data_IF_964398383314
#
_entry.id   IF_964398383314
#
_cell.length_a   1.000
_cell.length_b   1.000
_cell.length_c   1.000
_cell.angle_alpha   90.00
_cell.angle_beta   90.00
_cell.angle_gamma   90.00
#
_symmetry.space_group_name_H-M   'P 1'
#
loop_
_entity.id
_entity.type
_entity.pdbx_description
1 polymer ?
#
# COMPACT_ATOMS: atom_id res chain seq x y z
N UNK A 1 -2.19 13.00 20.39
CA UNK A 1 -2.94 14.22 19.71
C UNK A 1 -2.21 14.08 18.23
N UNK A 2 -3.15 14.31 17.27
CA UNK A 2 -2.88 14.58 15.90
C UNK A 2 -3.10 15.78 15.51
N UNK A 3 -1.95 16.59 14.69
CA UNK A 3 -1.92 17.66 14.56
C UNK A 3 -2.34 17.99 13.02
N UNK A 4 -2.35 19.23 12.37
CA UNK A 4 -2.42 19.68 11.07
C UNK A 4 -1.56 21.09 11.39
N UNK A 5 -1.42 21.07 10.38
CA UNK A 5 0.11 22.37 9.96
C UNK A 5 -0.54 23.47 9.95
N UNK A 6 -0.02 24.71 10.22
CA UNK A 6 -0.75 26.04 9.92
C UNK A 6 0.04 27.00 9.76
N UNK A 7 0.43 27.67 8.55
CA UNK A 7 1.32 29.02 7.85
C UNK A 7 0.64 29.80 9.63
N UNK A 8 2.09 30.87 10.03
CA UNK A 8 1.58 31.94 10.68
C UNK A 8 0.48 32.67 10.51
N UNK A 9 0.19 33.04 9.42
CA UNK A 9 -1.58 33.98 9.41
C UNK A 9 -2.95 32.87 9.59
N UNK A 10 -3.13 31.87 9.68
CA UNK A 10 -3.16 30.98 10.41
C UNK A 10 -4.43 30.12 9.17
N UNK A 11 -3.61 29.89 7.49
CA UNK A 11 -3.94 29.05 6.19
C UNK A 11 -3.30 27.96 6.86
N UNK A 12 -4.14 27.12 6.58
CA UNK A 12 -3.49 25.35 6.06
C UNK A 12 -2.11 25.63 5.38
N UNK A 13 -1.18 24.66 5.71
CA UNK A 13 0.32 24.46 5.12
C UNK A 13 0.04 23.69 3.90
N UNK A 14 0.15 24.40 2.78
CA UNK A 14 -0.05 23.47 1.60
C UNK A 14 1.03 21.84 1.87
N UNK A 15 2.26 22.02 2.22
CA UNK A 15 3.28 21.04 2.48
C UNK A 15 2.83 19.95 3.57
N UNK A 16 1.47 20.07 4.05
CA UNK A 16 0.83 19.22 5.26
C UNK A 16 0.28 18.26 4.79
N UNK A 17 0.79 16.57 4.63
CA UNK A 17 0.17 15.72 3.79
C UNK A 17 -1.91 15.22 4.58
N UNK A 18 -1.51 15.43 5.72
CA UNK A 18 -2.95 15.38 5.69
C UNK A 18 -3.87 16.39 6.22
N UNK A 19 -3.73 17.99 5.76
CA UNK A 19 -3.93 18.66 4.93
C UNK A 19 -4.56 18.75 3.28
N UNK A 20 -3.92 17.94 2.90
CA UNK A 20 -3.45 17.76 1.38
C UNK A 20 -4.81 16.36 1.26
N UNK A 21 -5.13 15.77 2.13
CA UNK A 21 -5.78 14.63 2.03
C UNK A 21 -7.23 14.81 1.92
N UNK A 22 -7.10 16.05 3.05
CA UNK A 22 -8.70 16.98 3.03
C UNK A 22 -8.77 17.50 2.40
N UNK A 23 -8.01 18.19 1.49
CA UNK A 23 -8.14 18.38 0.20
C UNK A 23 -9.22 18.12 -0.77
N UNK A 24 -8.11 16.94 -0.77
CA UNK A 24 -8.89 15.81 -2.31
C UNK A 24 -10.23 15.20 -2.09
N UNK A 25 -10.59 15.17 -0.37
CA UNK A 25 -11.74 14.49 0.01
C UNK A 25 -13.05 15.42 -0.35
N UNK A 26 -12.61 17.02 -0.51
CA UNK A 26 -13.34 17.91 -0.95
C UNK A 26 -13.34 17.60 -2.46
N UNK A 27 -13.30 17.19 -3.57
CA UNK A 27 -13.20 17.16 -4.43
C UNK A 27 -14.51 15.65 -4.72
N UNK A 28 -13.93 14.88 -3.32
CA UNK A 28 -15.21 13.42 -3.84
C UNK A 28 -16.20 14.20 -3.33
N UNK A 29 -16.71 15.03 -2.27
CA UNK A 29 -18.10 15.57 -2.07
C UNK A 29 -18.67 16.59 -3.10
N UNK A 30 -17.60 17.05 -3.63
CA UNK A 30 -18.06 18.26 -5.08
C UNK A 30 -18.87 16.81 -5.93
N UNK A 31 -18.51 15.99 -6.16
CA UNK A 31 -19.30 14.46 -6.83
C UNK A 31 -20.60 14.05 -6.21
N UNK A 32 -20.58 14.40 -5.07
CA UNK A 32 -21.75 14.19 -4.17
C UNK A 32 -21.90 12.65 -3.89
N UNK A 33 -20.36 12.23 -3.09
CA UNK A 33 -20.15 11.34 -2.34
C UNK A 33 -19.97 11.58 -0.82
N UNK A 34 -19.95 11.14 0.47
CA UNK A 34 -19.71 11.58 1.44
C UNK A 34 -19.03 10.38 2.07
N UNK A 35 -18.37 9.49 1.72
CA UNK A 35 -17.07 8.82 2.62
C UNK A 35 -16.53 8.11 1.40
N UNK A 36 -15.14 8.56 2.19
CA UNK A 36 -13.86 7.11 0.99
C UNK A 36 -13.70 6.56 2.51
N UNK A 37 -14.12 5.12 2.54
CA UNK A 37 -13.53 4.43 3.38
C UNK A 37 -12.36 3.56 3.04
N UNK A 38 -11.18 3.19 4.16
CA UNK A 38 -9.91 2.48 4.26
C UNK A 38 -9.99 1.74 5.03
N UNK A 39 -10.22 -0.14 4.66
CA UNK A 39 -9.56 -0.48 5.50
C UNK A 39 -7.71 -1.56 4.71
N UNK A 40 -6.99 -0.73 5.78
CA UNK A 40 -5.78 -1.14 5.74
C UNK A 40 -5.41 -2.35 5.95
N UNK A 41 -4.24 -3.46 5.45
CA UNK A 41 -3.98 -4.31 5.65
C UNK A 41 -2.29 -4.17 6.14
N UNK A 42 -1.55 -3.81 6.74
CA UNK A 42 -0.41 -3.16 7.36
C UNK A 42 0.30 -4.59 7.34
N UNK A 43 1.32 -5.24 7.06
CA UNK A 43 1.98 -6.62 7.47
C UNK A 43 3.51 -5.97 8.04
N UNK A 44 4.14 -6.21 8.44
CA UNK A 44 5.34 -6.13 9.47
C UNK A 44 6.36 -7.70 9.46
N UNK A 45 7.74 -7.15 9.72
CA UNK A 45 8.98 -8.68 10.54
C UNK A 45 9.20 -8.03 11.60
N UNK A 46 9.66 -9.14 12.00
CA UNK A 46 9.91 -9.37 13.59
C UNK A 46 11.56 -10.29 13.48
N UNK A 47 12.43 -8.94 13.96
CA UNK A 47 13.71 -9.28 13.89
C UNK A 47 14.36 -9.23 15.24
N UNK A 48 15.13 -9.85 15.96
CA UNK A 48 16.00 -9.92 16.95
C UNK A 48 17.32 -8.83 16.96
N UNK A 49 16.77 -8.80 18.47
CA UNK A 49 17.68 -7.40 18.40
C UNK A 49 19.35 -8.22 19.79
N UNK A 50 20.72 -7.21 19.20
CA UNK A 50 21.73 -8.29 19.83
C UNK A 50 21.83 -7.31 21.04
N UNK A 51 23.03 -7.49 21.58
CA UNK A 51 23.21 -7.30 23.42
C UNK A 51 22.88 -5.78 23.13
N UNK A 52 23.31 -5.11 22.42
CA UNK A 52 23.26 -3.57 22.30
C UNK A 52 21.74 -2.91 21.50
N UNK A 53 21.15 -4.11 21.79
CA UNK A 53 19.43 -3.86 21.40
C UNK A 53 19.75 -3.11 19.89
N UNK A 54 20.51 -3.51 18.93
CA UNK A 54 20.24 -3.05 17.54
C UNK A 54 19.82 -4.17 16.90
N UNK A 55 19.10 -4.17 15.78
CA UNK A 55 18.51 -5.13 15.47
C UNK A 55 19.59 -6.15 14.52
N UNK A 56 19.04 -7.58 13.98
CA UNK A 56 20.17 -8.17 13.48
C UNK A 56 19.02 -8.49 12.21
N UNK A 57 19.58 -9.50 11.42
CA UNK A 57 19.24 -10.51 10.44
C UNK A 57 18.44 -12.04 11.11
N UNK A 58 18.37 -11.98 12.04
CA UNK A 58 17.88 -13.52 12.71
C UNK A 58 16.55 -12.92 13.08
N UNK A 59 15.35 -13.45 12.49
CA UNK A 59 14.15 -13.39 12.66
C UNK A 59 13.62 -14.03 13.79
N UNK A 60 12.43 -13.96 14.16
CA UNK A 60 11.71 -13.71 15.98
C UNK A 60 11.68 -15.40 15.53
N UNK A 61 10.82 -15.69 14.58
CA UNK A 61 10.60 -17.62 14.42
C UNK A 61 10.77 -17.95 13.14
N UNK A 62 10.52 -19.40 12.76
CA UNK A 62 10.03 -20.09 11.10
C UNK A 62 9.05 -20.09 10.94
N UNK A 63 7.70 -19.45 11.54
CA UNK A 63 6.74 -19.65 10.99
C UNK A 63 6.30 -19.58 9.74
N UNK A 64 5.33 -20.13 9.03
CA UNK A 64 4.44 -19.51 7.44
C UNK A 64 3.00 -18.70 7.98
N UNK A 65 2.25 -19.34 6.80
CA UNK A 65 0.71 -18.57 6.92
C UNK A 65 -0.29 -20.01 7.58
N UNK A 66 -0.61 -18.61 8.69
CA UNK A 66 -1.42 -19.48 9.34
C UNK A 66 -1.16 -20.35 10.61
N UNK A 67 0.42 -20.52 10.51
CA UNK A 67 1.12 -21.39 11.78
C UNK A 67 0.12 -21.37 13.13
N UNK A 68 0.56 -22.46 13.71
CA UNK A 68 0.60 -21.95 15.00
C UNK A 68 1.58 -22.39 16.14
N UNK A 69 1.75 -21.97 17.74
CA UNK A 69 2.39 -22.45 18.33
C UNK A 69 2.52 -23.78 18.00
N UNK A 70 4.13 -24.53 18.19
CA UNK A 70 4.94 -23.87 18.46
C UNK A 70 6.01 -23.71 17.62
N UNK A 71 5.46 -23.56 16.13
CA UNK A 71 6.02 -22.75 14.86
C UNK A 71 6.04 -21.58 14.85
N UNK A 72 4.99 -21.14 15.74
CA UNK A 72 4.96 -19.42 15.41
C UNK A 72 5.27 -18.70 16.66
N UNK A 73 6.56 -18.18 17.32
CA UNK A 73 6.98 -17.58 18.43
C UNK A 73 6.77 -16.28 18.86
N UNK A 74 5.92 -15.50 17.45
CA UNK A 74 5.46 -14.33 17.18
C UNK A 74 3.89 -13.78 18.32
N UNK A 75 3.82 -14.84 18.37
CA UNK A 75 2.11 -14.94 19.33
C UNK A 75 1.85 -13.98 20.20
N UNK A 76 3.18 -14.52 21.50
CA UNK A 76 2.64 -13.11 22.31
C UNK A 76 3.18 -12.05 22.28
N UNK A 77 4.14 -11.66 21.12
CA UNK A 77 4.28 -10.14 20.83
C UNK A 77 3.28 -9.42 20.24
N UNK A 78 2.51 -10.71 19.19
CA UNK A 78 1.22 -10.02 18.54
C UNK A 78 0.71 -10.11 19.35
N UNK A 79 -0.48 -10.62 19.81
CA UNK A 79 -1.29 -10.39 20.95
C UNK A 79 -1.47 -9.59 22.23
N UNK A 80 -0.03 -9.24 22.79
CA UNK A 80 0.21 -8.15 23.33
C UNK A 80 0.04 -6.41 22.71
N UNK A 81 -0.15 -6.71 21.08
CA UNK A 81 0.30 -5.46 20.14
C UNK A 81 -1.38 -5.31 20.16
N UNK A 82 -2.18 -7.05 20.14
CA UNK A 82 -3.53 -6.53 19.35
C UNK A 82 -4.46 -5.70 20.89
N UNK A 83 -4.07 -6.28 22.56
CA UNK A 83 -4.69 -5.96 23.66
C UNK A 83 -4.40 -4.39 23.42
N UNK A 84 -2.98 -3.73 22.86
CA UNK A 84 -3.09 -2.45 23.67
C UNK A 84 -3.32 -1.57 22.80
N UNK A 85 -3.46 -2.36 21.24
CA UNK A 85 -4.60 -1.65 20.21
C UNK A 85 -6.22 -1.74 20.17
N UNK A 86 -6.43 -2.64 20.87
CA UNK A 86 -8.12 -2.82 21.76
C UNK A 86 -8.04 -1.56 22.72
N UNK A 87 -7.69 -1.55 23.81
CA UNK A 87 -7.86 -0.32 24.53
C UNK A 87 -7.54 0.69 24.19
N UNK A 88 -6.67 1.16 22.99
CA UNK A 88 -6.53 2.62 22.41
C UNK A 88 -7.86 2.60 21.14
N UNK A 89 -8.92 1.57 21.69
CA UNK A 89 -10.04 1.95 20.73
C UNK A 89 -9.91 1.24 19.45
N UNK A 90 -8.98 0.39 18.90
CA UNK A 90 -9.11 -0.19 17.57
C UNK A 90 -9.81 -1.13 17.53
N UNK A 91 -10.81 -1.31 16.55
CA UNK A 91 -11.89 -2.75 16.46
C UNK A 91 -10.50 -3.63 15.27
N UNK A 92 -10.38 -4.72 16.10
CA UNK A 92 -8.94 -5.57 15.50
C UNK A 92 -10.05 -6.64 14.88
N UNK A 93 -10.04 -6.67 13.32
CA UNK A 93 -10.62 -8.00 12.84
C UNK A 93 -9.87 -8.99 12.88
N UNK A 94 -8.56 -9.50 12.53
CA UNK A 94 -7.92 -10.45 12.58
C UNK A 94 -6.10 -10.42 13.20
N UNK A 95 -5.59 -11.33 12.98
CA UNK A 95 -4.53 -11.04 13.07
C UNK A 95 -3.37 -12.92 12.72
N UNK A 96 -2.63 -12.71 12.54
CA UNK A 96 -1.78 -14.17 12.26
C UNK A 96 -0.60 -13.66 11.84
N UNK A 97 0.05 -15.44 11.69
CA UNK A 97 1.17 -15.28 10.85
C UNK A 97 1.29 -14.92 9.43
N UNK A 98 2.11 -14.57 8.52
CA UNK A 98 2.00 -14.30 7.47
C UNK A 98 2.78 -15.33 6.71
N UNK A 99 3.43 -15.30 5.30
CA UNK A 99 4.08 -16.41 4.24
C UNK A 99 5.05 -16.39 4.86
N UNK A 100 6.42 -15.48 5.08
CA UNK A 100 7.64 -15.31 5.46
C UNK A 100 7.69 -15.55 6.65
N UNK A 101 9.13 -16.23 7.15
CA UNK A 101 9.30 -16.68 8.59
C UNK A 101 9.08 -15.29 9.21
N UNK A 102 9.10 -14.71 10.35
CA UNK A 102 8.96 -13.84 11.27
C UNK A 102 7.89 -12.54 10.65
N UNK A 103 7.30 -12.96 9.68
CA UNK A 103 6.09 -11.95 9.03
C UNK A 103 4.93 -12.05 9.98
N UNK A 104 4.11 -11.05 9.86
CA UNK A 104 2.87 -10.95 10.69
C UNK A 104 1.77 -10.00 10.70
N UNK A 105 0.78 -10.03 10.26
CA UNK A 105 -0.29 -8.85 10.07
C UNK A 105 -1.33 -8.72 11.09
N UNK A 106 -2.06 -7.80 11.54
CA UNK A 106 -3.06 -7.61 12.36
C UNK A 106 -3.98 -6.40 11.45
N UNK A 107 -5.51 -7.32 11.24
CA UNK A 107 -5.89 -6.44 10.25
C UNK A 107 -6.96 -5.54 11.28
N UNK A 108 -7.31 -4.48 10.87
CA UNK A 108 -8.37 -3.74 11.67
C UNK A 108 -9.27 -3.11 10.78
N UNK A 109 -10.51 -2.72 11.37
CA UNK A 109 -11.91 -2.45 10.91
C UNK A 109 -11.40 -1.15 9.76
N UNK A 110 -11.94 -1.05 8.70
CA UNK A 110 -12.21 -0.02 7.90
C UNK A 110 -12.58 1.17 8.76
N UNK A 111 -12.22 2.47 8.08
CA UNK A 111 -12.74 3.86 8.93
C UNK A 111 -12.11 4.72 7.08
N UNK A 112 -12.96 6.16 7.66
CA UNK A 112 -12.94 7.24 7.27
C UNK A 112 -12.03 7.63 6.50
N UNK A 113 -11.14 8.09 5.69
CA UNK A 113 -9.53 8.25 4.97
C UNK A 113 -8.95 8.91 5.53
N UNK A 114 -9.51 9.74 6.78
CA UNK A 114 -8.50 11.27 7.57
C UNK A 114 -7.89 9.36 8.83
N UNK A 115 -9.29 9.22 9.53
CA UNK A 115 -8.69 8.44 10.88
C UNK A 115 -8.35 7.14 10.45
N UNK A 116 -8.68 6.34 9.34
CA UNK A 116 -7.76 5.27 8.93
C UNK A 116 -6.53 5.54 8.95
N UNK A 117 -5.94 6.82 7.99
CA UNK A 117 -4.15 7.08 8.30
C UNK A 117 -3.90 7.44 9.47
N UNK A 118 -4.82 8.15 10.21
CA UNK A 118 -4.16 8.37 11.78
C UNK A 118 -4.16 7.02 12.37
N UNK A 119 -4.50 6.30 11.90
CA UNK A 119 -4.71 4.51 12.51
C UNK A 119 -3.35 3.96 11.98
N UNK A 120 -3.34 4.27 10.45
CA UNK A 120 -2.16 3.43 10.36
C UNK A 120 -0.26 4.26 11.03
N UNK A 121 -0.59 5.13 11.17
CA UNK A 121 0.45 5.70 11.86
C UNK A 121 0.25 5.55 13.21
N UNK A 122 -0.42 5.35 14.07
CA UNK A 122 -0.58 5.18 15.72
C UNK A 122 -0.23 3.83 15.34
N UNK A 123 -0.63 2.85 14.73
CA UNK A 123 -0.56 1.31 14.50
C UNK A 123 0.86 0.98 14.34
N UNK A 124 1.65 1.77 13.63
CA UNK A 124 3.20 1.71 13.15
C UNK A 124 4.03 1.91 14.68
N UNK A 125 3.66 2.85 15.22
CA UNK A 125 4.27 3.19 16.48
C UNK A 125 4.01 2.14 17.54
N UNK A 126 2.51 1.81 17.81
CA UNK A 126 2.05 0.66 19.02
C UNK A 126 2.86 -0.65 18.61
N UNK A 127 3.16 -0.90 17.57
CA UNK A 127 3.27 -2.09 17.12
C UNK A 127 5.38 -2.69 17.54
N UNK A 128 6.10 -1.23 16.58
CA UNK A 128 7.37 -0.86 17.14
C UNK A 128 7.62 -0.71 18.43
N UNK A 129 6.62 0.22 18.97
CA UNK A 129 7.18 0.12 21.13
C UNK A 129 6.79 -1.28 21.60
N UNK A 130 5.33 -1.83 21.12
CA UNK A 130 5.90 -3.24 22.00
C UNK A 130 6.35 -4.44 21.54
N UNK A 131 7.42 -4.61 20.44
CA UNK A 131 7.98 -5.65 20.01
C UNK A 131 9.22 -4.88 20.76
N UNK A 132 9.53 -3.95 21.00
CA UNK A 132 10.88 -3.19 21.47
C UNK A 132 10.84 -3.73 22.93
N UNK A 133 9.61 -3.86 23.38
CA UNK A 133 9.31 -4.72 25.17
C UNK A 133 9.81 -5.70 25.10
N UNK A 134 9.45 -6.79 24.02
CA UNK A 134 9.67 -7.91 23.60
C UNK A 134 10.68 -9.09 23.31
N UNK A 135 11.83 -7.70 23.46
CA UNK A 135 13.35 -7.61 22.89
C UNK A 135 13.20 -7.78 21.33
N UNK A 136 12.44 -7.60 20.36
CA UNK A 136 12.44 -7.73 19.42
C UNK A 136 12.33 -6.12 18.47
N UNK A 137 13.04 -6.13 17.28
CA UNK A 137 12.49 -5.35 16.31
C UNK A 137 11.58 -5.04 15.41
N UNK A 138 10.18 -4.84 15.24
CA UNK A 138 9.63 -4.25 13.63
C UNK A 138 9.63 -3.36 12.92
N UNK A 139 9.83 -4.18 11.55
CA UNK A 139 10.14 -3.37 10.67
C UNK A 139 8.94 -3.60 9.50
N UNK A 140 8.65 -2.08 9.28
CA UNK A 140 7.45 -2.26 8.05
C UNK A 140 8.52 -1.64 6.36
N UNK A 141 9.59 -2.21 6.39
CA UNK A 141 10.57 -2.30 5.27
C UNK A 141 9.81 -2.97 4.32
N UNK A 142 9.86 -2.80 3.13
CA UNK A 142 8.94 -3.51 1.88
C UNK A 142 9.48 -5.18 1.22
N UNK A 143 10.76 -4.61 1.36
CA UNK A 143 11.06 -6.01 1.34
C UNK A 143 12.95 -6.64 1.96
N UNK A 144 12.59 -7.14 3.06
CA UNK A 144 14.31 -6.75 4.31
C UNK A 144 14.68 -7.97 3.62
N UNK A 145 14.56 -9.06 3.42
CA UNK A 145 15.04 -10.03 3.05
C UNK A 145 15.08 -10.38 1.42
N UNK A 146 16.02 -10.65 0.62
CA UNK A 146 16.05 -11.30 -0.55
C UNK A 146 15.25 -13.18 -0.51
N UNK A 147 14.86 -13.57 -1.66
CA UNK A 147 14.02 -14.89 -1.87
C UNK A 147 12.82 -14.98 -0.75
N UNK A 148 12.32 -14.38 0.00
CA UNK A 148 11.35 -14.51 0.77
C UNK A 148 9.77 -13.78 0.26
N UNK A 149 8.84 -13.75 0.78
CA UNK A 149 7.95 -12.63 0.85
C UNK A 149 7.96 -11.02 1.75
N UNK A 150 7.65 -9.90 0.51
CA UNK A 150 8.12 -8.67 1.33
C UNK A 150 6.61 -8.10 2.15
N UNK A 151 6.64 -7.40 2.68
CA UNK A 151 5.75 -6.65 3.24
C UNK A 151 4.65 -5.68 2.75
N UNK A 152 3.62 -6.19 2.33
CA UNK A 152 2.48 -4.91 1.74
C UNK A 152 1.37 -4.23 2.73
N UNK A 153 0.81 -3.42 2.48
CA UNK A 153 -0.17 -2.58 3.08
C UNK A 153 -0.97 -2.75 2.07
N UNK A 154 -1.81 -3.75 1.96
CA UNK A 154 -3.10 -4.24 0.58
C UNK A 154 -4.20 -2.96 1.12
N UNK A 155 -4.83 -2.42 0.36
CA UNK A 155 -5.40 -0.82 0.71
C UNK A 155 -7.15 -1.40 0.06
N UNK A 156 -7.72 -1.60 0.51
CA UNK A 156 -9.30 -1.96 0.89
C UNK A 156 -10.52 -0.37 0.82
N UNK A 157 -10.83 -0.27 -0.51
CA UNK A 157 -10.99 1.23 -1.00
C UNK A 157 -12.82 0.94 -0.87
N UNK A 158 -13.07 2.29 -0.49
CA UNK A 158 -14.51 1.91 -1.05
C UNK A 158 -15.18 3.06 -0.59
N UNK A 159 -16.51 3.85 -1.76
CA UNK A 159 -17.02 5.00 -1.48
C UNK A 159 -18.25 5.27 -1.14
N UNK A 160 -18.96 6.02 -0.58
CA UNK A 160 -20.63 6.16 0.01
C UNK A 160 -20.99 7.30 -0.42
N UNK A 161 -22.73 7.06 -0.18
CA UNK A 161 -22.89 7.67 -0.47
C UNK A 161 -24.32 8.18 0.58
N UNK A 162 -24.19 8.39 1.56
CA UNK A 162 -24.68 8.44 2.50
C UNK A 162 -24.76 6.72 3.32
N UNK A 163 -25.51 6.14 3.74
CA UNK A 163 -25.22 5.25 4.40
C UNK A 163 -25.06 3.75 3.10
N UNK A 164 -24.99 4.12 2.17
CA UNK A 164 -25.44 3.19 0.83
C UNK A 164 -23.56 2.91 0.32
N UNK A 165 -23.38 1.80 0.39
CA UNK A 165 -21.94 2.14 -0.79
C UNK A 165 -21.92 1.63 -2.23
N UNK A 166 -21.20 3.35 -2.43
CA UNK A 166 -21.78 3.42 -3.68
C UNK A 166 -21.24 2.22 -5.33
N UNK A 167 -20.35 1.44 -4.93
CA UNK A 167 -19.62 0.23 -5.12
C UNK A 167 -20.57 -0.97 -5.39
N UNK A 168 -21.45 -0.76 -4.73
CA UNK A 168 -22.36 -2.39 -4.75
C UNK A 168 -23.19 -2.03 -5.98
N UNK A 169 -23.70 -3.05 -6.47
CA UNK A 169 -24.92 -3.24 -7.49
C UNK A 169 -25.64 -4.73 -6.84
N UNK A 170 -26.63 -4.89 -7.01
CA UNK A 170 -27.35 -6.26 -6.51
C UNK A 170 -27.48 -6.86 -7.80
N UNK A 171 -27.72 -6.05 -9.57
CA UNK A 171 -27.84 -6.23 -10.38
C UNK A 171 -26.88 -6.39 -11.26
N UNK A 172 -25.74 -5.76 -11.18
CA UNK A 172 -24.64 -5.69 -11.74
C UNK A 172 -23.71 -7.09 -12.41
N UNK A 173 -22.56 -7.00 -13.16
CA UNK A 173 -21.90 -7.79 -13.47
C UNK A 173 -20.75 -7.76 -12.54
N UNK A 174 -20.65 -9.22 -11.59
CA UNK A 174 -20.03 -9.39 -10.62
C UNK A 174 -20.56 -8.38 -8.77
N UNK A 175 -21.79 -7.96 -8.98
CA UNK A 175 -22.68 -7.05 -8.26
C UNK A 175 -21.61 -5.71 -7.63
N UNK A 176 -21.03 -5.32 -8.87
CA UNK A 176 -20.67 -3.97 -8.94
C UNK A 176 -21.45 -2.58 -9.87
N UNK A 177 -21.47 -1.46 -9.37
CA UNK A 177 -22.15 -0.75 -9.47
C UNK A 177 -20.73 -0.27 -10.89
N UNK A 178 -21.44 0.80 -11.99
CA UNK A 178 -21.01 1.48 -12.59
C UNK A 178 -19.85 2.23 -12.19
N UNK A 179 -20.12 3.28 -11.31
CA UNK A 179 -19.47 3.55 -10.07
C UNK A 179 -18.05 3.02 -9.98
N UNK A 180 -18.10 1.85 -9.02
CA UNK A 180 -16.88 0.96 -9.02
C UNK A 180 -15.89 0.52 -9.82
N UNK A 181 -16.77 0.44 -11.50
CA UNK A 181 -15.93 0.18 -12.25
C UNK A 181 -15.53 1.49 -13.05
N UNK A 182 -16.00 2.76 -12.89
CA UNK A 182 -15.41 4.17 -13.71
C UNK A 182 -14.22 3.93 -12.65
N UNK A 183 -14.29 4.08 -11.14
CA UNK A 183 -13.21 4.15 -10.32
C UNK A 183 -12.18 3.26 -10.38
N UNK A 184 -12.40 1.97 -10.68
CA UNK A 184 -11.48 0.72 -10.88
C UNK A 184 -10.69 1.25 -12.15
N UNK A 185 -11.27 1.88 -13.32
CA UNK A 185 -10.67 2.26 -14.35
C UNK A 185 -9.74 3.94 -14.18
N UNK A 186 -9.64 4.10 -13.62
CA UNK A 186 -8.99 5.49 -13.07
C UNK A 186 -8.14 4.88 -12.03
N UNK A 187 -8.41 4.07 -11.49
CA UNK A 187 -6.99 2.98 -10.84
C UNK A 187 -6.05 2.62 -11.74
N UNK A 188 -6.36 1.85 -12.44
CA UNK A 188 -5.80 1.19 -13.58
C UNK A 188 -5.14 1.74 -14.19
N UNK A 189 -5.57 2.81 -14.90
CA UNK A 189 -5.07 4.24 -15.84
C UNK A 189 -3.95 5.26 -15.52
N UNK A 190 -3.90 5.16 -14.07
CA UNK A 190 -2.83 5.81 -13.50
C UNK A 190 -1.96 5.17 -12.65
N UNK A 191 -1.95 4.30 -12.47
CA UNK A 191 -1.11 2.75 -11.82
C UNK A 191 0.30 3.59 -12.11
N UNK A 192 0.74 3.63 -13.01
CA UNK A 192 2.36 4.06 -13.07
C UNK A 192 2.44 5.37 -12.61
N UNK A 193 1.71 6.33 -12.22
CA UNK A 193 1.70 7.76 -12.03
C UNK A 193 2.08 7.73 -10.43
N UNK A 194 0.93 6.83 -9.84
CA UNK A 194 1.09 6.70 -8.73
C UNK A 194 1.74 5.52 -8.01
N UNK A 195 2.50 5.17 -8.18
CA UNK A 195 3.25 3.52 -7.97
C UNK A 195 4.52 4.52 -7.45
N UNK A 196 4.74 5.81 -7.77
CA UNK A 196 5.99 6.50 -6.78
C UNK A 196 5.37 6.76 -5.69
N UNK A 197 4.18 7.43 -5.10
CA UNK A 197 3.66 7.29 -3.88
C UNK A 197 3.37 6.70 -3.01
N UNK A 198 2.95 5.69 -4.01
CA UNK A 198 2.59 4.12 -2.94
C UNK A 198 3.66 3.09 -2.68
N UNK A 199 4.65 2.82 -3.44
CA UNK A 199 5.86 2.25 -3.48
C UNK A 199 7.31 3.26 -3.23
N UNK A 200 7.47 4.35 -1.75
CA UNK A 200 8.33 5.49 -2.21
C UNK A 200 9.55 4.99 -1.53
N UNK A 201 10.23 4.17 -1.50
CA UNK A 201 11.79 3.49 -1.54
C UNK A 201 12.17 2.86 -2.58
N UNK A 202 13.88 2.58 -2.67
CA UNK A 202 14.28 2.11 -3.91
C UNK A 202 13.80 1.05 -3.02
N UNK A 203 13.87 0.01 -1.80
CA UNK A 203 13.69 -1.23 -0.99
C UNK A 203 11.82 -1.61 -1.77
N UNK A 204 11.36 -0.65 -1.75
CA UNK A 204 9.53 -1.02 -2.63
C UNK A 204 9.91 -1.67 -3.95
N UNK A 205 10.51 -1.16 -4.81
CA UNK A 205 11.04 -2.03 -5.92
C UNK A 205 11.58 -3.29 -5.74
N UNK A 206 12.04 -3.67 -5.06
CA UNK A 206 12.55 -5.39 -4.39
C UNK A 206 11.46 -6.09 -3.72
N UNK A 207 10.37 -5.61 -3.36
CA UNK A 207 8.84 -6.02 -3.01
C UNK A 207 8.27 -6.48 -4.78
N UNK A 208 8.05 -5.70 -5.26
CA UNK A 208 7.12 -5.43 -6.86
C UNK A 208 7.86 -6.57 -7.66
N UNK A 209 8.18 -7.81 -7.47
CA UNK A 209 9.14 -8.91 -8.20
C UNK A 209 7.33 -9.99 -8.37
N UNK A 210 7.69 -10.67 -9.45
CA UNK A 210 7.32 -12.09 -9.54
C UNK A 210 7.27 -13.20 -8.39
N UNK A 211 6.55 -13.63 -8.25
CA UNK A 211 6.63 -15.02 -7.43
C UNK A 211 6.18 -15.21 -5.91
N UNK A 212 6.28 -13.30 -5.50
CA UNK A 212 6.16 -13.58 -4.01
C UNK A 212 4.32 -12.57 -3.47
N UNK A 213 3.36 -13.12 -4.23
CA UNK A 213 1.90 -12.46 -4.17
C UNK A 213 1.99 -11.11 -4.00
N UNK A 214 3.00 -10.18 -4.14
CA UNK A 214 2.76 -8.64 -5.20
C UNK A 214 2.87 -8.44 -6.57
N UNK A 215 2.17 -8.07 -6.62
CA UNK A 215 1.68 -7.58 -7.73
C UNK A 215 2.74 -6.67 -8.50
N UNK A 216 3.20 -7.31 -10.32
CA UNK A 216 3.65 -6.44 -10.82
C UNK A 216 2.95 -6.18 -11.52
N UNK A 217 1.69 -6.64 -12.17
CA UNK A 217 1.26 -6.10 -13.61
C UNK A 217 -0.18 -5.37 -13.62
N UNK A 218 -0.20 -4.45 -14.08
CA UNK A 218 -1.43 -3.82 -14.06
C UNK A 218 -2.54 -4.40 -14.63
N UNK A 219 -3.03 -5.11 -13.79
CA UNK A 219 -4.56 -5.76 -14.24
C UNK A 219 -5.65 -5.87 -13.33
N UNK A 220 -6.74 -6.65 -13.13
CA UNK A 220 -7.80 -6.44 -12.02
C UNK A 220 -8.25 -7.41 -11.99
N UNK A 221 -8.66 -8.13 -11.75
CA UNK A 221 -9.43 -9.78 -11.02
C UNK A 221 -10.75 -9.69 -9.77
N UNK A 222 -11.58 -10.68 -9.94
CA UNK A 222 -12.74 -10.74 -9.25
C UNK A 222 -12.45 -12.17 -8.47
N UNK A 223 -11.32 -13.13 -8.84
CA UNK A 223 -11.29 -14.40 -8.70
C UNK A 223 -9.93 -14.65 -8.67
N UNK A 224 -8.70 -13.94 -8.59
CA UNK A 224 -7.28 -14.24 -8.96
C UNK A 224 -6.77 -13.05 -7.43
N UNK A 225 -5.37 -14.08 -7.25
CA UNK A 225 -4.99 -13.09 -5.83
C UNK A 225 -3.45 -12.33 -6.57
N UNK A 226 -3.36 -12.50 -7.90
CA UNK A 226 -2.35 -11.87 -8.73
C UNK A 226 -2.07 -11.03 -9.15
N UNK A 227 -3.36 -10.27 -9.44
CA UNK A 227 -3.30 -8.60 -9.97
C UNK A 227 -3.06 -7.65 -8.92
N UNK A 228 -2.99 -6.47 -9.92
CA UNK A 228 -2.67 -5.07 -9.14
C UNK A 228 -3.81 -5.12 -8.22
N UNK A 229 -5.09 -5.24 -8.84
CA UNK A 229 -6.37 -4.44 -8.20
C UNK A 229 -7.42 -6.28 -7.96
N UNK A 230 -7.87 -6.28 -6.65
CA UNK A 230 -8.32 -7.66 -6.29
C UNK A 230 -10.16 -6.91 -6.03
N UNK A 231 -10.66 -8.05 -6.58
CA UNK A 231 -12.27 -7.32 -6.02
C UNK A 231 -12.13 -8.79 -5.34
N UNK A 232 -12.59 -8.11 -3.72
CA UNK A 232 -13.05 -9.52 -2.59
C UNK A 232 -14.48 -10.07 -2.87
N UNK A 233 -14.82 -11.14 -2.49
CA UNK A 233 -16.04 -11.71 -3.22
C UNK A 233 -17.27 -11.12 -1.69
N UNK A 234 -16.73 -10.40 -0.60
CA UNK A 234 -17.46 -9.86 -0.01
C UNK A 234 -18.69 -8.83 -0.89
N UNK A 235 -19.85 -8.67 -0.47
CA UNK A 235 -20.67 -7.55 -1.16
C UNK A 235 -21.59 -6.64 0.01
N UNK A 236 -22.58 -5.88 -0.67
CA UNK A 236 -23.33 -5.16 -0.43
C UNK A 236 -22.95 -4.34 0.38
N UNK A 237 -22.42 -3.35 1.71
CA UNK A 237 -21.64 -2.31 2.36
C UNK A 237 -20.07 -2.93 2.36
N UNK A 238 -20.00 -4.12 2.32
CA UNK A 238 -18.62 -4.82 2.02
C UNK A 238 -17.84 -4.59 1.25
N UNK A 239 -18.73 -4.24 -0.20
CA UNK A 239 -18.17 -4.13 -1.58
C UNK A 239 -17.17 -3.32 -1.58
N UNK A 240 -16.01 -3.44 -2.09
CA UNK A 240 -14.81 -2.91 -2.26
C UNK A 240 -13.47 -3.29 -3.20
N UNK A 241 -12.23 -2.24 -3.88
CA UNK A 241 -11.32 -2.80 -4.29
C UNK A 241 -10.02 -2.68 -3.55
N UNK A 242 -9.36 -3.84 -3.69
CA UNK A 242 -8.43 -3.99 -2.80
C UNK A 242 -7.26 -4.00 -3.71
N UNK A 243 -6.40 -2.51 -3.35
CA UNK A 243 -5.00 -2.17 -4.25
C UNK A 243 -3.73 -3.03 -3.48
N UNK A 244 -3.27 -3.99 -3.95
CA UNK A 244 -2.44 -4.80 -3.51
C UNK A 244 -0.43 -4.07 -3.19
N UNK A 245 -0.17 -3.06 -4.48
CA UNK A 245 0.83 -2.72 -4.12
C UNK A 245 1.77 -1.50 -3.64
N UNK A 246 -0.02 -0.82 -2.90
CA UNK A 246 1.19 0.05 -1.94
C UNK A 246 1.67 -0.93 -0.62
N UNK A 247 2.74 -0.66 -0.30
CA UNK A 247 3.47 -0.85 0.62
C UNK A 247 3.67 0.23 2.20
N UNK A 248 3.62 -0.37 3.37
CA UNK A 248 3.83 0.07 4.48
C UNK A 248 4.80 1.30 5.14
N UNK A 249 5.87 1.17 3.45
CA UNK A 249 7.06 2.58 3.66
C UNK A 249 5.85 3.71 3.24
N UNK A 250 4.66 3.69 2.65
CA UNK A 250 4.33 4.62 2.09
C UNK A 250 3.46 5.64 3.15
N UNK A 251 3.32 6.95 2.88
CA UNK A 251 2.81 7.85 3.76
C UNK A 251 1.27 7.62 3.47
N UNK A 252 0.73 7.58 4.52
CA UNK A 252 -0.71 6.78 4.45
C UNK A 252 -1.55 8.14 3.74
N UNK A 253 -1.36 9.28 3.89
CA UNK A 253 -2.10 10.21 3.94
C UNK A 253 -1.87 10.98 2.09
N UNK A 254 -0.39 10.95 1.88
CA UNK A 254 -0.27 11.19 0.54
C UNK A 254 -0.47 9.80 -0.60
N UNK A 255 -0.63 8.42 -0.04
CA UNK A 255 -1.45 7.46 -1.12
C UNK A 255 -2.94 7.43 -0.98
N UNK A 256 -3.32 8.06 0.18
CA UNK A 256 -4.57 8.05 -0.28
C UNK A 256 -5.33 9.40 -1.05
N UNK A 257 -4.57 10.75 -1.17
CA UNK A 257 -5.17 11.17 -1.88
C UNK A 257 -4.42 11.27 -3.11
N UNK A 258 -3.63 10.28 -3.73
CA UNK A 258 -3.48 10.01 -5.21
C UNK A 258 -4.21 8.75 -5.74
N UNK A 259 -4.42 8.26 -4.51
CA UNK A 259 -5.62 7.10 -5.06
C UNK A 259 -7.29 7.46 -4.77
N UNK A 260 -7.60 8.20 -4.50
CA UNK A 260 -8.73 9.09 -4.25
C UNK A 260 -8.59 9.86 -5.79
N UNK A 261 -7.90 10.57 -6.04
CA UNK A 261 -7.38 11.27 -6.97
C UNK A 261 -7.79 10.35 -7.96
N UNK A 262 -7.10 9.08 -8.25
CA UNK A 262 -6.94 8.35 -9.80
C UNK A 262 -8.29 8.03 -9.99
N UNK A 263 -9.40 7.54 -8.91
CA UNK A 263 -10.72 6.74 -9.00
C UNK A 263 -11.56 8.17 -9.16
N UNK A 264 -11.44 9.12 -8.51
CA UNK A 264 -12.22 10.12 -9.24
C UNK A 264 -12.00 10.58 -10.61
N UNK A 265 -10.90 10.23 -10.68
CA UNK A 265 -10.69 10.73 -12.81
C UNK A 265 -11.71 9.92 -13.37
N UNK A 266 -11.48 8.76 -13.27
CA UNK A 266 -12.37 7.39 -13.73
C UNK A 266 -13.60 7.66 -13.44
N UNK A 267 -14.34 8.27 -12.60
CA UNK A 267 -15.75 8.81 -12.10
C UNK A 267 -16.20 9.58 -13.12
N UNK A 268 -15.14 10.92 -13.00
CA UNK A 268 -15.58 11.76 -13.97
C UNK A 268 -15.93 11.96 -15.24
N UNK A 269 -14.75 11.17 -15.94
CA UNK A 269 -14.58 10.99 -17.58
C UNK A 269 -15.08 9.45 -17.63
N UNK A 270 -16.19 9.24 -17.06
CA UNK A 270 -17.14 7.75 -17.20
C UNK A 270 -16.20 6.94 -17.86
N UNK A 271 -14.42 6.78 -17.38
CA UNK A 271 -13.99 5.58 -17.56
C UNK A 271 -14.31 3.99 -17.71
N UNK A 272 -14.27 3.16 -18.72
CA UNK A 272 -14.44 1.59 -18.86
C UNK A 272 -13.01 0.81 -18.38
N UNK A 273 -12.83 0.27 -17.05
CA UNK A 273 -11.81 -0.37 -17.07
C UNK A 273 -11.40 -1.31 -17.98
N UNK A 274 -10.11 -2.55 -18.34
CA UNK A 274 -10.03 -3.37 -19.41
C UNK A 274 -10.66 -4.68 -18.73
N UNK A 275 -10.67 -5.85 -19.61
CA UNK A 275 -11.38 -6.96 -19.24
C UNK A 275 -10.62 -7.48 -18.12
N UNK A 276 -11.40 -8.05 -17.17
CA UNK A 276 -10.52 -8.78 -15.53
C UNK A 276 -9.49 -9.49 -16.44
N UNK A 277 -8.61 -9.95 -15.49
CA UNK A 277 -7.62 -11.24 -16.51
C UNK A 277 -7.54 -11.95 -15.42
N UNK A 278 -8.82 -13.01 -15.15
CA UNK A 278 -8.86 -14.20 -14.38
C UNK A 278 -7.96 -15.14 -14.89
N UNK A 279 -6.45 -14.80 -14.98
CA UNK A 279 -5.37 -16.17 -15.14
C UNK A 279 -4.69 -15.80 -14.46
N UNK A 280 -3.48 -16.55 -13.93
CA UNK A 280 -2.41 -16.31 -13.27
C UNK A 280 -1.12 -15.76 -14.37
N UNK A 281 -1.28 -14.30 -13.89
CA UNK A 281 -0.43 -13.46 -14.86
C UNK A 281 1.06 -13.81 -14.96
N UNK A 282 1.85 -14.51 -13.78
CA UNK A 282 2.98 -14.65 -13.41
C UNK A 282 3.20 -16.01 -14.51
N UNK A 283 2.30 -17.30 -15.03
CA UNK A 283 2.32 -18.20 -15.53
C UNK A 283 2.60 -17.60 -17.06
N UNK A 284 2.09 -16.25 -17.52
CA UNK A 284 1.68 -15.24 -19.03
C UNK A 284 3.62 -14.95 -19.42
N UNK A 285 3.90 -15.00 -20.62
CA UNK A 285 5.54 -14.81 -21.38
C UNK A 285 4.66 -13.13 -21.70
N UNK A 286 5.66 -12.57 -21.99
CA UNK A 286 5.84 -11.01 -22.21
C UNK A 286 4.65 -10.40 -23.18
N UNK A 287 4.81 -11.57 -24.65
CA UNK A 287 3.83 -11.56 -25.39
C UNK A 287 2.30 -11.27 -25.34
N UNK A 288 1.74 -12.56 -25.21
CA UNK A 288 1.14 -12.56 -24.01
C UNK A 288 0.29 -11.19 -23.22
N UNK A 289 1.04 -11.29 -22.52
CA UNK A 289 0.83 -9.89 -21.05
C UNK A 289 0.28 -8.82 -22.23
N UNK A 290 1.79 -8.34 -23.01
CA UNK A 290 0.84 -7.47 -24.25
C UNK A 290 -0.27 -7.03 -24.95
N UNK A 291 -0.28 -8.63 -25.81
CA UNK A 291 -1.49 -8.89 -25.77
C UNK A 291 -2.78 -8.67 -25.37
N UNK A 292 -2.67 -9.49 -24.10
CA UNK A 292 -3.98 -8.90 -23.18
C UNK A 292 -4.04 -7.65 -22.55
N UNK A 293 -3.13 -6.80 -23.04
CA UNK A 293 -3.30 -5.37 -22.70
C UNK A 293 -3.04 -5.41 -21.58
N UNK A 294 -2.04 -6.08 -20.82
CA UNK A 294 -1.42 -6.14 -19.35
C UNK A 294 0.19 -5.57 -19.44
N UNK A 295 0.41 -4.26 -18.61
CA UNK A 295 1.24 -3.80 -18.67
C UNK A 295 2.46 -3.89 -16.99
N UNK A 296 3.48 -3.94 -16.86
CA UNK A 296 3.83 -3.48 -16.31
C UNK A 296 4.38 -2.52 -14.97
N UNK A 297 4.10 -2.35 -13.79
CA UNK A 297 4.43 -1.43 -13.01
C UNK A 297 5.66 -1.08 -12.74
N UNK A 298 6.07 0.19 -12.85
CA UNK A 298 7.85 0.95 -12.90
C UNK A 298 8.76 0.00 -11.68
N UNK A 299 9.40 -0.74 -12.72
CA UNK A 299 10.36 -1.54 -12.02
C UNK A 299 11.68 -1.00 -11.35
N UNK A 300 11.76 0.10 -10.78
CA UNK A 300 12.35 0.93 -9.71
C UNK A 300 11.67 2.51 -9.27
N UNK A 301 12.20 2.74 -8.75
CA UNK A 301 12.02 4.79 -7.66
C UNK A 301 12.29 5.45 -9.21
N UNK A 302 13.06 5.92 -9.75
CA UNK A 302 13.61 6.47 -10.49
C UNK A 302 12.61 6.25 -11.99
N UNK A 303 12.48 5.03 -12.66
CA UNK A 303 11.50 5.10 -12.57
C UNK A 303 9.84 5.39 -13.04
N UNK A 304 9.52 5.11 -11.59
CA UNK A 304 8.04 5.12 -11.13
C UNK A 304 8.24 6.99 -11.41
N UNK A 305 9.21 7.96 -11.06
CA UNK A 305 8.95 9.00 -10.69
C UNK A 305 8.84 10.10 -11.71
N UNK A 306 9.27 9.28 -12.95
CA UNK A 306 9.69 9.56 -14.29
C UNK A 306 8.14 9.70 -15.10
N UNK A 307 7.39 8.47 -14.28
CA UNK A 307 5.53 8.38 -14.81
C UNK A 307 5.12 9.27 -14.07
N UNK A 308 5.38 9.50 -12.59
CA UNK A 308 4.91 10.85 -12.06
C UNK A 308 4.88 11.48 -12.58
N UNK A 309 6.39 12.21 -13.11
CA UNK A 309 6.20 12.90 -13.80
C UNK A 309 4.91 13.99 -15.02
N UNK A 310 4.85 12.64 -15.85
CA UNK A 310 4.15 12.57 -16.78
C UNK A 310 2.53 12.54 -16.42
N UNK A 311 2.33 12.46 -15.45
CA UNK A 311 0.59 12.29 -15.20
C UNK A 311 0.46 13.56 -14.16
N UNK A 312 -0.47 14.36 -14.69
CA UNK A 312 -0.97 15.41 -14.53
C UNK A 312 -2.39 15.24 -13.17
N UNK A 313 -3.19 14.82 -13.15
CA UNK A 313 -3.89 14.10 -12.07
C UNK A 313 -3.41 13.96 -10.89
N UNK A 314 -2.20 12.63 -11.36
CA UNK A 314 -1.74 12.47 -10.17
C UNK A 314 -0.87 13.85 -9.28
N UNK A 315 -0.04 14.30 -9.63
CA UNK A 315 0.34 15.49 -9.30
C UNK A 315 -0.61 16.70 -8.75
N UNK A 316 -1.71 16.93 -9.43
CA UNK A 316 -2.53 17.82 -8.87
C UNK A 316 -3.28 17.31 -7.80
N UNK A 317 -3.48 15.76 -7.47
CA UNK A 317 -3.66 15.24 -6.33
C UNK A 317 -2.54 14.91 -4.80
N UNK A 318 -1.66 15.67 -5.38
CA UNK A 318 -0.11 16.04 -4.35
C UNK A 318 -0.52 17.50 -4.05
N UNK A 319 -0.54 18.20 -4.90
CA UNK A 319 0.18 19.74 -5.23
C UNK A 319 1.13 20.04 -4.89
N UNK A 320 1.01 21.20 -5.45
CA UNK A 320 2.62 21.82 -6.17
C UNK A 320 4.11 21.69 -5.31
N UNK A 321 3.30 22.01 -3.71
CA UNK A 321 4.68 22.22 -2.54
C UNK A 321 5.42 20.69 -2.26
N UNK A 322 4.06 19.72 -1.92
CA UNK A 322 4.26 18.46 -2.15
C UNK A 322 5.08 17.43 -2.44
N UNK A 323 4.13 18.08 -4.15
CA UNK A 323 5.06 17.43 -5.58
C UNK A 323 6.60 17.46 -5.45
N UNK A 324 7.09 19.15 -5.83
CA UNK A 324 8.15 19.62 -5.72
C UNK A 324 9.38 18.98 -4.74
N UNK A 325 8.81 18.82 -3.28
CA UNK A 325 9.84 18.45 -2.24
C UNK A 325 9.88 17.00 -2.20
N UNK A 326 8.87 16.03 -2.61
CA UNK A 326 8.55 15.04 -3.00
C UNK A 326 9.66 14.72 -4.03
N UNK A 327 9.49 14.79 -5.39
CA UNK A 327 10.69 14.82 -6.09
C UNK A 327 12.37 14.95 -5.86
N UNK A 328 12.35 16.23 -5.39
CA UNK A 328 13.78 16.61 -4.77
C UNK A 328 14.13 15.26 -3.81
N UNK A 329 13.70 15.10 -2.79
CA UNK A 329 13.92 13.96 -1.66
C UNK A 329 14.11 12.72 -2.46
N UNK A 330 13.15 12.66 -3.67
CA UNK A 330 13.58 10.60 -4.45
C UNK A 330 14.94 11.09 -5.19
N UNK A 331 14.77 12.15 -5.31
CA UNK A 331 16.53 11.83 -6.34
C UNK A 331 17.40 11.75 -5.91
N UNK A 332 17.73 12.55 -4.70
CA UNK A 332 18.70 12.66 -3.75
C UNK A 332 18.98 11.29 -3.26
N UNK A 333 17.48 10.26 -2.74
CA UNK A 333 17.35 8.76 -2.36
C UNK A 333 18.17 8.26 -3.55
N UNK A 334 17.54 8.29 -4.59
CA UNK A 334 18.03 7.42 -5.85
C UNK A 334 19.60 7.64 -5.95
N UNK A 335 20.22 8.88 -6.04
CA UNK A 335 21.38 9.43 -6.52
C UNK A 335 22.22 8.58 -5.60
N UNK A 336 22.12 8.57 -3.94
CA UNK A 336 22.66 8.11 -2.86
C UNK A 336 22.50 6.28 -3.05
N UNK A 337 21.41 6.25 -3.31
CA UNK A 337 21.71 4.62 -3.86
C UNK A 337 22.55 4.38 -5.05
N UNK A 338 22.23 4.71 -6.39
CA UNK A 338 23.24 4.24 -7.90
C UNK A 338 24.83 4.50 -7.21
N UNK A 339 25.07 5.53 -6.47
CA UNK A 339 26.71 5.94 -6.42
C UNK A 339 27.04 5.28 -5.35
N UNK A 340 26.40 4.07 -4.77
CA UNK A 340 26.83 3.13 -3.70
C UNK A 340 27.82 2.00 -4.47
N UNK A 341 28.73 1.12 -4.16
CA UNK A 341 28.66 -0.62 -4.64
C UNK A 341 28.69 -0.73 -3.26
N UNK A 342 28.03 -1.93 -3.92
CA UNK A 342 27.00 -2.87 -3.06
C UNK A 342 28.37 -4.04 -3.25
N UNK A 343 27.46 -4.75 -1.86
CA UNK A 343 28.70 -6.23 -1.69
C UNK A 343 28.61 -7.14 -3.09
N UNK A 344 27.32 -7.02 -3.69
CA UNK A 344 26.85 -8.10 -4.68
C UNK A 344 27.90 -7.52 -6.03
N UNK A 345 28.15 -6.48 -5.92
CA UNK A 345 29.04 -6.07 -7.76
C UNK A 345 30.31 -6.65 -7.15
N UNK A 346 31.11 -6.72 -6.01
CA UNK A 346 32.27 -7.28 -6.07
C UNK A 346 32.00 -8.53 -5.90
N UNK A 347 31.39 -9.22 -5.53
CA UNK A 347 31.16 -10.64 -5.78
C UNK A 347 31.13 -11.23 -7.38
N UNK A 348 30.27 -10.60 -7.78
CA UNK A 348 30.05 -10.36 -9.42
C UNK A 348 31.46 -10.03 -10.56
N UNK A 349 32.01 -9.15 -10.41
CA UNK A 349 33.05 -8.41 -11.11
C UNK A 349 34.29 -8.18 -11.02
N UNK A 350 34.37 -8.19 -9.30
CA UNK A 350 35.66 -8.27 -9.06
C UNK A 350 36.95 -8.88 -9.08
N UNK A 351 36.75 -10.73 -9.24
CA UNK A 351 37.50 -11.78 -9.73
C UNK A 351 37.26 -11.82 -11.27
N UNK A 352 36.22 -11.67 -12.09
CA UNK A 352 35.73 -11.41 -13.46
C UNK A 352 36.57 -10.66 -14.33
N UNK A 353 36.58 -9.51 -13.96
CA UNK A 353 37.40 -8.54 -14.55
C UNK A 353 38.96 -7.37 -13.70
#
# INVERSE_FOLDING_TARGET
MICDIYNPDMTPFDGDPRANLKRVLEEMHELGFTDFNLGPEPEFFLFKLDENRKPTLELNDSGGYFDLAPTDLGENCRRDIVLELEEMGFEIEASHHEVAPGQHEIDFKYEDAITACDNIQTFKLVVKTIARKHGLHATFMPKPLFGVNGSGMHFNMSLFKGKENAFYDKDGELQLSETAYQFLAGMIKHAKGYTAITNPTINSYKRLVPGYEAPCYIAWSGKNRSPLIRVPSSRGLSTRLELRSVDPSANPYLAMAVLLKAGLEGVKNNLTPPTPVDRNIYGMDEEERHEAGIYDLPESLSHAMKELSKDEAIREGLGEHIYEHFIEAKEIECDMFRTAVHPWERDQYLEIY
#
